data_IF_470818104953
#
_entry.id   IF_470818104953
#
_cell.length_a   1.000
_cell.length_b   1.000
_cell.length_c   1.000
_cell.angle_alpha   90.00
_cell.angle_beta   90.00
_cell.angle_gamma   90.00
#
_symmetry.space_group_name_H-M   'P 1'
#
loop_
_entity.id
_entity.type
_entity.pdbx_description
1 polymer ?
#
# COMPACT_ATOMS: atom_id res chain seq x y z
N UNK A 1 -71.55 -3.73 -1.69
CA UNK A 1 -70.07 -4.39 -2.42
C UNK A 1 -68.76 -3.54 -2.27
N UNK A 2 -67.92 -4.44 -1.20
CA UNK A 2 -66.32 -3.36 -0.95
C UNK A 2 -65.94 -3.82 -2.41
N UNK A 3 -65.06 -2.21 -3.01
CA UNK A 3 -63.99 -2.38 -4.11
C UNK A 3 -62.81 -2.96 -3.06
N UNK A 4 -61.94 -3.69 -3.20
CA UNK A 4 -60.63 -3.73 -3.10
C UNK A 4 -59.48 -3.43 -4.15
N UNK A 5 -58.53 -2.30 -3.24
CA UNK A 5 -57.54 -1.70 -4.10
C UNK A 5 -56.39 -3.16 -4.97
N UNK A 6 -56.21 -3.38 -5.38
CA UNK A 6 -55.01 -3.58 -5.94
C UNK A 6 -53.63 -2.83 -6.27
N UNK A 7 -52.53 -3.53 -5.00
CA UNK A 7 -51.58 -2.96 -4.75
C UNK A 7 -50.43 -3.39 -6.04
N UNK A 8 -50.02 -2.72 -6.79
CA UNK A 8 -49.09 -3.01 -7.95
C UNK A 8 -47.64 -2.87 -7.03
N UNK A 9 -47.37 -4.35 -7.07
CA UNK A 9 -45.63 -4.24 -6.29
C UNK A 9 -45.25 -3.78 -8.00
N UNK A 10 -44.30 -2.43 -7.47
CA UNK A 10 -43.23 -2.41 -8.90
C UNK A 10 -42.21 -3.13 -8.51
N UNK A 11 -41.82 -4.42 -8.92
CA UNK A 11 -40.46 -5.46 -8.65
C UNK A 11 -38.99 -3.92 -9.62
N UNK A 12 -38.43 -3.23 -8.62
CA UNK A 12 -37.06 -2.53 -8.58
C UNK A 12 -36.17 -3.70 -9.36
N UNK A 13 -36.09 -3.94 -10.60
CA UNK A 13 -35.27 -4.27 -11.12
C UNK A 13 -33.64 -4.04 -10.83
N UNK A 14 -33.16 -4.33 -10.24
CA UNK A 14 -31.44 -4.20 -9.43
C UNK A 14 -30.83 -4.56 -11.03
N UNK A 15 -30.34 -3.17 -11.34
CA UNK A 15 -28.82 -3.34 -12.56
C UNK A 15 -27.71 -4.11 -11.73
N UNK A 16 -27.88 -5.35 -12.40
CA UNK A 16 -26.70 -6.18 -11.98
C UNK A 16 -25.23 -5.17 -12.74
N UNK A 17 -24.11 -4.45 -12.42
CA UNK A 17 -23.35 -4.91 -13.25
C UNK A 17 -22.91 -5.56 -13.64
N UNK A 18 -22.37 -5.57 -14.89
CA UNK A 18 -21.91 -6.89 -15.37
C UNK A 18 -20.42 -7.15 -14.55
N UNK A 19 -20.49 -8.33 -13.76
CA UNK A 19 -19.10 -8.78 -13.16
C UNK A 19 -18.05 -9.23 -14.01
N UNK A 20 -17.17 -8.35 -14.23
CA UNK A 20 -16.13 -8.74 -14.95
C UNK A 20 -15.96 -10.21 -14.69
N UNK A 21 -16.12 -11.05 -16.27
CA UNK A 21 -15.32 -12.31 -16.32
C UNK A 21 -13.83 -12.44 -15.77
N UNK A 22 -13.43 -13.20 -14.59
CA UNK A 22 -12.37 -13.14 -14.35
C UNK A 22 -11.24 -13.75 -15.74
N UNK A 23 -10.60 -13.23 -17.10
CA UNK A 23 -9.78 -13.88 -18.10
C UNK A 23 -9.11 -14.56 -17.66
N UNK A 24 -8.66 -15.70 -18.92
CA UNK A 24 -7.93 -16.73 -18.45
C UNK A 24 -6.42 -16.27 -17.79
N UNK A 25 -5.62 -16.33 -16.63
CA UNK A 25 -4.66 -15.52 -16.32
C UNK A 25 -3.48 -15.90 -17.17
N UNK A 26 -2.60 -14.82 -17.27
CA UNK A 26 -1.67 -14.18 -18.03
C UNK A 26 -0.61 -15.75 -18.29
N UNK A 27 -0.25 -16.13 -19.41
CA UNK A 27 0.90 -17.30 -19.64
C UNK A 27 2.13 -16.83 -18.94
N UNK A 28 2.37 -15.86 -19.06
CA UNK A 28 3.74 -15.40 -18.24
C UNK A 28 3.13 -15.51 -16.52
N UNK A 29 2.18 -15.14 -15.80
CA UNK A 29 1.98 -15.53 -14.76
C UNK A 29 1.81 -17.50 -14.37
N UNK A 30 1.45 -18.23 -15.62
CA UNK A 30 1.42 -19.26 -15.43
C UNK A 30 2.92 -20.17 -15.49
N UNK A 31 3.81 -19.34 -16.39
CA UNK A 31 5.03 -19.91 -16.50
C UNK A 31 5.79 -19.63 -15.17
N UNK A 32 5.77 -18.31 -14.33
CA UNK A 32 6.17 -18.02 -12.70
C UNK A 32 6.83 -18.76 -11.73
N UNK A 33 7.66 -18.66 -11.55
CA UNK A 33 8.38 -19.14 -10.53
C UNK A 33 7.21 -19.11 -9.08
N UNK A 34 6.76 -20.57 -8.54
CA UNK A 34 5.78 -20.18 -7.62
C UNK A 34 5.99 -19.29 -6.32
N UNK A 35 7.07 -19.57 -5.63
CA UNK A 35 7.58 -18.22 -5.07
C UNK A 35 7.14 -16.99 -5.08
N UNK A 36 7.46 -16.55 -6.77
CA UNK A 36 7.31 -15.05 -7.04
C UNK A 36 5.85 -15.09 -7.32
N UNK A 37 4.85 -16.26 -8.21
CA UNK A 37 3.38 -15.96 -7.76
C UNK A 37 2.58 -15.79 -6.58
N UNK A 38 3.18 -16.60 -5.54
CA UNK A 38 2.95 -16.15 -4.23
C UNK A 38 2.70 -14.72 -3.53
N UNK A 39 4.41 -14.37 -4.32
CA UNK A 39 3.87 -13.18 -3.39
C UNK A 39 3.38 -12.16 -4.13
N UNK A 40 3.63 -11.86 -5.92
CA UNK A 40 2.84 -11.06 -6.11
C UNK A 40 1.11 -11.27 -6.04
N UNK A 41 0.92 -12.20 -5.87
CA UNK A 41 -1.07 -13.01 -6.07
C UNK A 41 -0.97 -11.96 -4.65
N UNK A 42 -0.34 -12.24 -3.37
CA UNK A 42 -0.56 -11.86 -1.99
C UNK A 42 -0.38 -10.48 -1.86
N UNK A 43 1.03 -9.78 -2.45
CA UNK A 43 1.25 -8.62 -2.62
C UNK A 43 0.10 -7.44 -3.47
N UNK A 44 -0.22 -7.71 -4.44
CA UNK A 44 -0.68 -6.91 -5.29
C UNK A 44 -1.99 -7.68 -5.85
N UNK A 45 -2.13 -8.49 -5.74
CA UNK A 45 -3.50 -9.86 -6.24
C UNK A 45 -3.05 -9.75 -7.58
N UNK A 46 -4.44 -10.72 -8.41
CA UNK A 46 -4.43 -11.14 -9.73
C UNK A 46 -4.57 -10.00 -10.49
N UNK A 47 -4.75 -9.13 -10.58
CA UNK A 47 -4.94 -7.74 -11.88
C UNK A 47 -6.36 -6.84 -11.22
N UNK A 48 -7.08 -7.35 -10.27
CA UNK A 48 -8.01 -6.81 -9.73
C UNK A 48 -7.73 -6.01 -8.51
N UNK A 49 -7.89 -4.92 -8.32
CA UNK A 49 -7.19 -3.85 -7.11
C UNK A 49 -7.48 -4.89 -5.62
N UNK A 50 -6.71 -4.80 -4.83
CA UNK A 50 -6.25 -4.99 -3.87
C UNK A 50 -6.00 -4.02 -2.62
N UNK A 51 -6.06 -4.37 -1.76
CA UNK A 51 -6.01 -3.06 -0.82
C UNK A 51 -4.93 -3.33 0.77
N UNK A 52 -3.89 -3.24 1.45
CA UNK A 52 -3.34 -3.10 2.76
C UNK A 52 -4.14 -2.09 3.41
N UNK A 53 -4.64 -2.30 4.41
CA UNK A 53 -4.96 -0.94 5.39
C UNK A 53 -3.64 -1.60 6.93
N UNK A 54 -3.48 -0.47 7.43
CA UNK A 54 -2.29 -0.44 8.53
C UNK A 54 -2.94 0.48 9.52
N UNK A 55 -2.70 -0.05 10.80
CA UNK A 55 -2.96 0.61 11.98
C UNK A 55 -1.43 0.53 12.91
N UNK A 56 -1.41 1.34 13.77
CA UNK A 56 0.32 1.69 14.75
C UNK A 56 0.61 2.91 14.90
N UNK A 57 1.57 3.47 14.89
CA UNK A 57 2.33 4.96 15.87
C UNK A 57 3.98 5.04 15.44
N UNK A 58 3.93 6.30 15.78
CA UNK A 58 5.46 6.77 15.74
C UNK A 58 5.55 7.06 17.07
N UNK A 59 7.06 6.26 17.15
CA UNK A 59 7.78 6.28 19.03
C UNK A 59 8.80 7.14 19.23
N UNK A 60 8.72 7.71 20.34
CA UNK A 60 10.10 8.09 20.74
C UNK A 60 10.86 6.77 20.65
N UNK A 61 12.59 7.70 20.42
CA UNK A 61 13.80 6.69 20.51
C UNK A 61 14.81 7.59 21.01
N UNK A 62 15.03 6.62 22.72
CA UNK A 62 15.25 5.43 22.68
C UNK A 62 13.89 5.03 24.03
N UNK A 63 12.95 6.45 24.35
CA UNK A 63 11.88 6.09 25.48
C UNK A 63 11.00 4.78 25.29
N UNK A 64 10.38 4.97 24.09
CA UNK A 64 9.68 4.26 23.59
C UNK A 64 8.36 5.08 23.86
N UNK A 65 8.17 5.85 24.27
CA UNK A 65 6.66 6.80 24.61
C UNK A 65 5.85 7.18 22.77
N UNK A 66 4.93 6.27 22.81
CA UNK A 66 4.03 6.78 21.90
C UNK A 66 3.12 8.37 21.49
N UNK A 67 4.40 8.90 20.38
CA UNK A 67 4.27 10.27 20.41
C UNK A 67 2.85 10.35 18.96
N UNK A 68 2.64 9.39 18.42
CA UNK A 68 1.60 9.91 17.66
C UNK A 68 0.50 8.15 17.01
N UNK A 69 0.06 8.03 17.04
CA UNK A 69 -0.97 6.90 16.09
C UNK A 69 -0.72 7.50 14.64
N UNK A 70 -0.72 6.42 13.89
CA UNK A 70 -0.79 6.33 12.50
C UNK A 70 -1.72 5.08 11.86
N UNK A 71 -2.51 5.72 10.79
CA UNK A 71 -3.29 4.73 10.11
C UNK A 71 -3.33 5.57 8.32
N UNK A 72 -3.28 4.10 7.90
CA UNK A 72 -3.02 4.46 6.25
C UNK A 72 -3.99 3.18 5.65
N UNK A 73 -3.08 3.18 4.10
CA UNK A 73 -3.43 1.94 3.28
C UNK A 73 -2.89 2.51 2.06
N UNK A 74 -2.74 1.18 1.37
CA UNK A 74 -2.11 1.36 0.29
C UNK A 74 -3.62 0.50 -0.83
N UNK A 75 -3.08 0.87 -2.10
CA UNK A 75 -4.19 0.56 -3.04
C UNK A 75 -3.78 0.11 -4.55
N UNK A 76 -3.26 -1.45 -4.47
CA UNK A 76 -2.16 -1.66 -5.36
C UNK A 76 -3.14 -2.94 -6.51
N UNK A 77 -2.34 -2.73 -8.04
CA UNK A 77 -2.72 -3.83 -9.01
C UNK A 77 -1.41 -4.25 -9.41
N UNK A 78 -1.68 -5.44 -10.35
CA UNK A 78 -0.98 -6.17 -10.69
C UNK A 78 -0.83 -6.11 -12.87
N UNK A 79 0.63 -5.90 -13.37
CA UNK A 79 0.51 -6.23 -14.68
C UNK A 79 1.30 -7.20 -15.25
N UNK A 80 0.79 -8.57 -15.24
CA UNK A 80 1.56 -9.54 -15.43
C UNK A 80 1.78 -9.28 -17.12
N UNK A 81 3.26 -8.92 -17.57
CA UNK A 81 3.93 -9.33 -19.54
C UNK A 81 3.11 -10.26 -19.71
N UNK A 82 2.96 -10.13 -21.09
CA UNK A 82 2.71 -11.06 -22.64
C UNK A 82 4.20 -12.26 -22.33
N UNK A 83 5.35 -11.19 -22.28
CA UNK A 83 6.81 -12.44 -22.53
C UNK A 83 6.61 -13.00 -21.19
N UNK A 84 7.21 -14.19 -20.73
CA UNK A 84 7.45 -14.40 -19.51
C UNK A 84 8.58 -14.50 -19.24
N UNK A 85 9.62 -13.67 -19.98
CA UNK A 85 10.94 -12.96 -19.65
C UNK A 85 11.01 -11.71 -19.13
N UNK A 86 9.76 -10.75 -19.18
CA UNK A 86 8.99 -9.53 -18.75
C UNK A 86 9.04 -9.19 -17.40
N UNK A 87 9.19 -8.07 -16.89
CA UNK A 87 8.98 -7.88 -15.50
C UNK A 87 7.52 -7.50 -15.51
N UNK A 88 7.29 -8.43 -13.89
CA UNK A 88 6.41 -7.90 -13.50
C UNK A 88 6.19 -6.50 -12.77
N UNK A 89 4.65 -6.01 -13.00
CA UNK A 89 4.80 -4.68 -13.23
C UNK A 89 3.72 -4.66 -11.81
N UNK A 90 4.09 -4.02 -11.07
CA UNK A 90 2.60 -3.81 -9.47
C UNK A 90 2.81 -1.98 -9.49
N UNK A 91 1.28 -1.56 -9.59
CA UNK A 91 1.31 -0.33 -9.57
C UNK A 91 0.35 -0.09 -8.18
N UNK A 92 0.86 0.81 -7.37
CA UNK A 92 0.26 1.10 -6.03
C UNK A 92 0.44 2.69 -5.61
N UNK A 93 -0.29 3.28 -5.07
CA UNK A 93 -0.59 4.43 -4.20
C UNK A 93 -0.96 3.94 -2.78
N UNK A 94 -0.13 4.91 -2.08
CA UNK A 94 -0.10 4.79 -0.77
C UNK A 94 -0.43 5.96 0.25
N UNK A 95 -0.96 6.62 1.14
CA UNK A 95 -1.55 7.30 2.04
C UNK A 95 -1.90 7.00 3.32
N UNK A 96 -1.21 7.67 4.86
CA UNK A 96 -1.00 7.72 6.09
C UNK A 96 -1.07 8.94 6.44
N UNK A 97 -2.18 9.04 7.83
CA UNK A 97 -2.33 9.93 8.39
C UNK A 97 -1.95 9.77 10.06
N UNK A 98 -2.10 10.39 10.90
CA UNK A 98 -1.30 10.46 11.95
C UNK A 98 -2.94 11.11 12.90
N UNK A 99 -2.75 10.33 14.17
CA UNK A 99 -4.11 9.70 14.85
C UNK A 99 -3.55 10.25 16.32
N UNK A 100 -4.27 10.76 17.35
CA UNK A 100 -3.88 11.02 18.28
C UNK A 100 -3.36 9.54 19.40
N UNK A 101 -2.22 9.72 19.85
CA UNK A 101 -1.84 8.22 20.85
C UNK A 101 -2.91 7.93 22.08
N UNK A 102 -3.97 8.73 22.61
CA UNK A 102 -4.25 8.10 23.15
C UNK A 102 -5.89 7.58 23.07
N UNK A 103 -6.48 9.25 22.41
CA UNK A 103 -8.20 8.75 21.36
C UNK A 103 -8.06 7.95 20.19
N UNK A 104 -7.01 8.18 19.34
CA UNK A 104 -7.00 7.53 17.82
C UNK A 104 -7.98 8.47 16.80
N UNK A 105 -8.59 9.63 17.65
CA UNK A 105 -8.87 10.91 16.51
C UNK A 105 -7.91 11.32 15.43
N UNK A 106 -8.06 11.22 14.05
CA UNK A 106 -7.47 11.61 12.69
C UNK A 106 -7.00 13.35 13.30
N UNK A 107 -5.56 13.52 13.17
CA UNK A 107 -5.12 14.85 13.36
C UNK A 107 -4.97 15.68 12.60
N UNK A 108 -5.49 16.78 12.32
CA UNK A 108 -5.56 17.78 11.63
C UNK A 108 -4.26 18.86 11.76
N UNK A 109 -4.07 18.86 13.17
CA UNK A 109 -3.11 19.80 13.98
C UNK A 109 -2.13 18.79 15.09
N UNK A 110 -0.99 19.53 15.27
CA UNK A 110 0.04 18.62 16.34
C UNK A 110 0.89 20.13 16.55
N UNK A 111 0.86 20.29 18.16
CA UNK A 111 1.52 21.31 18.54
C UNK A 111 1.96 22.88 17.96
N UNK A 112 0.32 22.92 17.45
CA UNK A 112 0.24 24.75 16.91
C UNK A 112 0.54 24.02 15.43
N UNK A 113 0.74 22.83 14.78
CA UNK A 113 1.39 22.62 13.23
C UNK A 113 0.29 21.88 12.18
N UNK A 114 0.06 21.94 10.67
CA UNK A 114 -1.07 21.45 10.02
C UNK A 114 -0.31 20.01 10.10
N UNK A 115 -0.90 19.00 10.13
CA UNK A 115 -0.33 17.45 10.25
C UNK A 115 -0.55 17.55 8.34
N UNK A 116 0.69 16.79 8.42
CA UNK A 116 0.71 16.38 7.01
C UNK A 116 0.94 14.95 6.81
N UNK A 117 0.09 14.21 5.65
CA UNK A 117 0.09 13.21 5.56
C UNK A 117 1.01 12.73 4.79
N UNK A 118 1.58 11.08 5.24
CA UNK A 118 2.36 10.68 3.73
C UNK A 118 1.35 10.31 2.67
N UNK A 119 2.33 10.90 1.73
CA UNK A 119 1.23 10.62 0.45
C UNK A 119 2.36 10.03 -0.57
N UNK A 120 1.89 9.01 -1.34
CA UNK A 120 2.76 8.51 -2.58
C UNK A 120 1.83 8.34 -3.65
N UNK A 121 1.50 9.56 -4.41
CA UNK A 121 0.45 9.77 -5.51
C UNK A 121 0.55 8.60 -6.30
N UNK A 122 1.83 7.63 -6.94
CA UNK A 122 2.56 6.47 -7.56
C UNK A 122 3.60 6.07 -6.76
N UNK A 123 3.68 4.39 -6.40
CA UNK A 123 4.62 3.73 -6.83
C UNK A 123 4.94 2.84 -8.02
N UNK A 124 5.70 2.68 -8.58
CA UNK A 124 5.94 1.66 -9.60
C UNK A 124 7.07 0.51 -9.41
N UNK A 125 6.55 -0.73 -9.18
CA UNK A 125 7.57 -1.25 -8.34
C UNK A 125 7.60 -2.76 -9.87
N UNK A 126 8.70 -2.84 -10.17
CA UNK A 126 9.29 -4.06 -11.12
C UNK A 126 9.98 -5.33 -10.43
N UNK A 127 9.37 -6.40 -10.90
CA UNK A 127 9.65 -7.80 -9.78
C UNK A 127 10.58 -8.24 -10.72
N UNK A 128 11.87 -8.49 -10.11
CA UNK A 128 12.55 -9.40 -10.62
C UNK A 128 12.94 -10.96 -10.29
N UNK A 129 13.30 -11.78 -11.11
CA UNK A 129 13.87 -13.13 -10.10
C UNK A 129 15.42 -12.96 -10.64
N UNK A 130 16.32 -13.13 -9.45
CA UNK A 130 17.54 -13.69 -9.73
C UNK A 130 18.05 -14.75 -8.42
N UNK A 131 19.20 -15.58 -9.12
CA UNK A 131 19.49 -16.20 -7.92
C UNK A 131 18.98 -17.00 -6.93
N UNK A 132 17.34 -17.38 -7.32
CA UNK A 132 16.44 -17.94 -6.45
C UNK A 132 15.80 -16.96 -5.68
N UNK A 133 15.69 -15.27 -5.71
CA UNK A 133 15.79 -14.62 -4.87
C UNK A 133 14.63 -13.70 -5.64
N UNK A 134 13.61 -12.87 -4.93
CA UNK A 134 12.70 -12.03 -5.63
C UNK A 134 13.17 -10.43 -5.10
N UNK A 135 13.48 -9.77 -6.04
CA UNK A 135 13.65 -8.34 -6.42
C UNK A 135 12.88 -7.26 -6.66
N UNK A 136 11.80 -5.92 -6.02
CA UNK A 136 11.28 -5.62 -6.51
C UNK A 136 12.13 -4.02 -6.30
N UNK A 137 12.35 -4.02 -7.70
CA UNK A 137 12.68 -2.20 -7.88
C UNK A 137 11.59 -1.24 -7.58
N UNK A 138 11.36 -0.17 -7.31
CA UNK A 138 10.92 0.94 -7.00
C UNK A 138 11.55 2.49 -7.67
N UNK A 139 10.20 2.98 -8.41
CA UNK A 139 10.06 4.11 -9.03
C UNK A 139 9.55 5.07 -8.49
N UNK A 140 9.62 6.03 -8.25
CA UNK A 140 8.44 7.11 -7.19
C UNK A 140 9.52 8.70 -7.66
N UNK A 141 8.54 9.37 -7.27
CA UNK A 141 8.43 10.99 -7.29
C UNK A 141 7.95 11.48 -8.58
N UNK A 142 8.46 13.06 -8.76
CA UNK A 142 7.99 13.31 -9.84
C UNK A 142 8.72 15.02 -10.66
N UNK A 143 9.05 15.32 -11.90
CA UNK A 143 9.93 15.90 -12.17
C UNK A 143 11.53 15.50 -11.94
N UNK A 144 12.31 16.50 -11.56
CA UNK A 144 13.85 15.95 -11.74
C UNK A 144 13.79 15.22 -10.31
N UNK A 145 13.27 15.14 -9.38
CA UNK A 145 13.09 13.88 -7.97
C UNK A 145 12.82 12.82 -8.82
N UNK A 146 12.32 12.75 -9.80
CA UNK A 146 11.80 11.30 -9.94
C UNK A 146 13.56 9.89 -9.80
N UNK A 147 13.01 8.78 -8.92
CA UNK A 147 14.08 8.46 -8.42
C UNK A 147 13.63 6.98 -8.78
N UNK A 148 15.09 6.02 -8.59
CA UNK A 148 14.66 4.62 -8.61
C UNK A 148 15.92 3.87 -7.87
N UNK A 149 14.94 3.13 -6.73
CA UNK A 149 15.42 2.50 -5.75
C UNK A 149 15.79 0.83 -6.09
N UNK A 150 16.81 0.57 -6.18
CA UNK A 150 16.90 -0.84 -6.94
C UNK A 150 17.12 -1.53 -5.08
N UNK A 151 16.42 -2.69 -5.24
CA UNK A 151 16.50 -3.92 -4.59
C UNK A 151 18.33 -4.04 -4.75
N UNK A 152 18.85 -4.34 -3.52
CA UNK A 152 19.92 -4.96 -3.93
C UNK A 152 20.09 -6.52 -3.22
N UNK A 153 19.98 -6.82 -2.40
CA UNK A 153 19.89 -8.18 -1.72
C UNK A 153 18.85 -8.82 -1.60
N UNK A 154 17.88 -8.47 -2.57
CA UNK A 154 16.64 -9.24 -2.69
C UNK A 154 15.49 -9.28 -1.50
N UNK A 155 14.56 -10.06 -1.55
CA UNK A 155 13.79 -10.04 -0.68
C UNK A 155 13.93 -11.60 -0.04
N UNK A 156 13.97 -11.92 1.48
CA UNK A 156 14.19 -13.29 2.07
C UNK A 156 13.15 -13.95 2.46
N UNK A 157 13.00 -15.09 1.72
CA UNK A 157 11.60 -16.05 1.95
C UNK A 157 12.21 -17.51 2.76
N UNK A 158 11.29 -17.09 3.70
CA UNK A 158 11.78 -18.09 5.34
C UNK A 158 10.18 -18.88 5.26
N UNK A 159 10.21 -20.48 5.96
CA UNK A 159 8.88 -20.98 6.10
C UNK A 159 8.90 -20.90 7.62
N UNK A 160 7.64 -20.11 8.06
CA UNK A 160 7.71 -20.37 9.91
C UNK A 160 6.39 -21.38 9.88
N UNK A 161 7.43 -22.34 10.46
CA UNK A 161 5.99 -24.03 10.32
C UNK A 161 5.92 -24.44 9.21
N UNK A 162 4.53 -24.71 8.76
CA UNK A 162 3.85 -25.48 8.32
C UNK A 162 3.35 -24.81 6.68
N UNK A 163 2.38 -23.93 7.68
CA UNK A 163 1.12 -22.99 6.80
C UNK A 163 1.73 -21.44 6.54
N UNK A 164 2.55 -20.42 7.31
CA UNK A 164 3.19 -19.45 6.94
C UNK A 164 4.62 -19.52 6.13
N UNK A 165 4.34 -18.50 4.90
CA UNK A 165 5.70 -18.00 4.47
C UNK A 165 5.88 -16.33 5.01
N UNK A 166 6.82 -16.04 5.32
CA UNK A 166 7.54 -15.01 6.17
C UNK A 166 8.11 -14.81 4.73
N UNK A 167 7.92 -13.40 3.90
CA UNK A 167 8.71 -12.60 3.05
C UNK A 167 9.55 -11.18 3.41
N UNK A 168 10.58 -10.74 3.92
CA UNK A 168 11.63 -9.97 4.42
C UNK A 168 12.15 -9.05 3.08
N UNK A 169 11.50 -7.88 3.16
CA UNK A 169 12.16 -6.87 2.83
C UNK A 169 12.65 -5.60 3.32
N UNK A 170 13.82 -5.29 3.64
CA UNK A 170 14.79 -4.66 4.41
C UNK A 170 14.90 -3.39 3.09
N UNK A 171 14.88 -2.48 3.38
CA UNK A 171 15.31 -1.08 2.83
C UNK A 171 15.62 -0.22 3.29
N UNK A 172 17.17 -0.04 2.85
CA UNK A 172 18.43 0.94 3.20
C UNK A 172 17.94 2.45 2.77
N UNK A 173 17.34 3.18 3.09
CA UNK A 173 17.38 4.54 2.25
C UNK A 173 18.18 5.84 2.48
N UNK A 174 18.81 6.40 1.60
CA UNK A 174 20.08 7.27 1.63
C UNK A 174 20.09 7.71 0.49
N UNK A 175 19.70 9.22 0.46
CA UNK A 175 19.76 9.57 -0.90
C UNK A 175 19.75 11.37 -0.48
N UNK A 176 20.24 12.25 -1.50
CA UNK A 176 20.28 13.64 -1.37
C UNK A 176 18.80 14.86 -1.14
N UNK A 177 18.72 15.55 -0.18
CA UNK A 177 17.65 16.05 -0.69
C UNK A 177 17.64 17.91 -1.14
N UNK A 178 17.01 18.61 -1.00
CA UNK A 178 17.35 20.09 -1.21
C UNK A 178 18.03 20.62 -0.40
N UNK A 179 18.72 21.26 -0.26
CA UNK A 179 19.51 21.79 0.86
C UNK A 179 21.16 21.42 1.42
N UNK A 180 21.43 20.25 0.66
CA UNK A 180 22.59 19.38 0.74
C UNK A 180 22.72 18.74 2.11
N UNK A 181 21.22 18.46 2.88
CA UNK A 181 21.34 17.15 3.49
C UNK A 181 20.99 15.92 2.85
N UNK A 182 20.85 14.64 3.58
CA UNK A 182 20.64 13.44 3.23
C UNK A 182 19.20 13.39 4.01
N UNK A 183 18.19 12.22 3.11
CA UNK A 183 17.22 11.60 3.70
C UNK A 183 17.82 10.42 3.98
N UNK A 184 17.80 9.79 5.14
CA UNK A 184 18.44 8.20 6.02
C UNK A 184 17.10 7.82 6.60
N UNK A 185 16.88 6.54 5.85
CA UNK A 185 16.16 5.73 7.18
C UNK A 185 16.41 4.18 6.47
N UNK A 186 15.95 3.61 7.82
CA UNK A 186 16.19 2.13 7.68
C UNK A 186 14.38 1.61 7.91
N UNK A 187 13.97 0.56 6.64
CA UNK A 187 12.72 0.42 6.85
C UNK A 187 12.95 -1.32 6.54
N UNK A 188 11.65 -1.87 7.53
CA UNK A 188 12.09 -3.56 7.20
C UNK A 188 10.55 -3.87 7.39
N UNK A 189 10.29 -4.56 6.29
CA UNK A 189 9.08 -5.14 5.77
C UNK A 189 8.98 -6.88 6.37
N UNK A 190 7.82 -6.88 6.79
CA UNK A 190 7.90 -8.44 7.49
C UNK A 190 6.26 -9.20 6.72
N UNK A 191 6.17 -9.84 5.44
CA UNK A 191 4.66 -10.47 4.83
C UNK A 191 4.92 -11.82 5.48
N UNK A 192 3.68 -11.94 6.14
CA UNK A 192 2.78 -13.02 6.10
C UNK A 192 1.66 -13.65 5.31
N UNK A 193 2.25 -14.58 4.57
CA UNK A 193 1.40 -15.42 3.69
C UNK A 193 0.93 -16.32 4.58
N UNK A 194 -0.10 -16.65 4.83
CA UNK A 194 -0.79 -17.88 5.62
C UNK A 194 -1.37 -18.90 4.68
N UNK A 195 -1.27 -20.06 4.47
CA UNK A 195 -1.81 -20.69 3.35
C UNK A 195 -2.93 -21.99 4.34
N UNK A 196 -3.34 -21.36 5.18
CA UNK A 196 -4.72 -22.29 6.00
C UNK A 196 -5.87 -21.11 6.24
N UNK A 197 -6.76 -21.58 6.92
CA UNK A 197 -7.68 -20.60 7.46
C UNK A 197 -7.55 -20.65 9.16
N UNK A 198 -6.23 -20.42 9.45
CA UNK A 198 -5.94 -20.20 11.00
C UNK A 198 -5.92 -18.71 11.36
N UNK A 199 -6.16 -18.39 10.43
CA UNK A 199 -5.99 -16.41 10.10
C UNK A 199 -6.79 -15.96 9.85
N UNK A 200 -7.60 -15.05 10.32
CA UNK A 200 -8.77 -14.49 10.22
C UNK A 200 -8.28 -13.33 8.44
N UNK A 201 -7.16 -13.09 9.09
CA UNK A 201 -6.48 -12.48 7.60
C UNK A 201 -5.51 -13.11 6.74
N UNK A 202 -5.47 -13.40 5.72
CA UNK A 202 -4.49 -14.56 5.19
C UNK A 202 -3.07 -13.91 4.34
N UNK A 203 -2.86 -12.43 4.49
CA UNK A 203 -2.02 -11.36 4.04
C UNK A 203 -1.94 -10.42 5.22
N UNK A 204 -0.60 -10.63 6.13
CA UNK A 204 -0.04 -9.77 6.92
C UNK A 204 1.18 -9.33 6.90
N UNK A 205 0.97 -8.29 7.39
CA UNK A 205 2.82 -7.27 7.09
C UNK A 205 2.97 -6.71 8.24
N UNK A 206 3.90 -6.85 8.59
CA UNK A 206 4.55 -5.79 9.97
C UNK A 206 5.48 -4.51 9.59
N UNK A 207 5.54 -3.67 9.41
CA UNK A 207 6.43 -2.30 8.72
C UNK A 207 7.09 -1.42 9.87
N UNK A 208 8.15 -1.76 9.90
CA UNK A 208 9.30 -0.65 10.89
C UNK A 208 10.29 0.19 9.75
N UNK A 209 9.90 1.49 10.49
CA UNK A 209 10.97 2.19 10.60
C UNK A 209 12.05 2.52 11.46
N UNK A 210 12.99 3.00 11.15
CA UNK A 210 14.06 4.12 12.09
C UNK A 210 14.60 5.29 11.11
N UNK A 211 13.80 6.29 11.14
CA UNK A 211 14.16 7.78 10.69
C UNK A 211 13.36 9.13 11.15
N UNK A 212 13.74 10.18 10.61
CA UNK A 212 13.32 10.99 11.24
C UNK A 212 11.49 11.74 11.52
N UNK A 213 11.59 12.00 12.38
CA UNK A 213 10.32 12.19 12.84
C UNK A 213 9.52 12.92 11.47
N UNK A 214 8.41 13.42 11.69
CA UNK A 214 7.86 14.03 10.47
C UNK A 214 8.00 15.87 10.98
N UNK A 215 8.27 16.24 9.94
CA UNK A 215 9.42 17.92 10.12
C UNK A 215 7.98 18.47 10.55
N UNK A 216 6.39 18.60 11.13
CA UNK A 216 5.08 18.83 11.74
C UNK A 216 5.26 18.64 12.95
N UNK A 217 6.30 17.30 13.28
CA UNK A 217 6.23 16.79 14.83
C UNK A 217 7.09 17.12 15.70
N UNK A 218 8.58 17.25 15.43
CA UNK A 218 9.68 17.96 15.63
C UNK A 218 11.02 17.85 15.06
N UNK A 219 12.23 17.20 15.41
CA UNK A 219 13.35 17.01 14.81
C UNK A 219 14.16 15.57 15.64
N UNK A 220 14.79 15.16 15.22
CA UNK A 220 15.40 13.85 15.50
C UNK A 220 14.75 12.60 14.91
N UNK A 221 15.09 11.17 15.28
CA UNK A 221 14.92 10.42 14.51
C UNK A 221 13.70 9.67 16.06
N UNK A 222 12.77 8.66 15.30
CA UNK A 222 11.71 7.80 15.62
C UNK A 222 11.93 6.13 15.37
N UNK A 223 10.93 5.70 15.57
CA UNK A 223 10.52 4.06 15.29
C UNK A 223 9.27 4.34 15.08
N UNK A 224 9.12 4.06 13.70
CA UNK A 224 7.58 4.29 13.48
C UNK A 224 7.08 2.23 12.98
N UNK A 225 6.02 2.05 13.71
CA UNK A 225 5.74 0.58 13.86
C UNK A 225 4.11 0.62 13.39
N UNK A 226 3.74 0.15 12.13
CA UNK A 226 2.77 -0.69 12.13
C UNK A 226 2.54 -2.02 11.65
N UNK A 227 1.21 -2.77 11.74
CA UNK A 227 0.56 -3.96 11.62
C UNK A 227 -0.35 -3.33 10.56
N UNK A 228 -0.26 -4.22 9.80
CA UNK A 228 -1.06 -4.08 8.08
C UNK A 228 -1.68 -5.63 7.98
N UNK A 229 -3.26 -5.47 6.71
CA UNK A 229 -3.41 -6.91 6.22
C UNK A 229 -3.59 -6.65 5.04
N UNK A 230 -4.09 -7.27 4.49
CA UNK A 230 -5.30 -7.30 2.98
C UNK A 230 -6.67 -7.26 3.02
N UNK A 231 -7.39 -6.28 2.18
CA UNK A 231 -8.63 -6.67 2.02
C UNK A 231 -8.82 -6.48 0.39
N UNK A 232 -10.24 -6.88 0.17
CA UNK A 232 -10.32 -7.09 -1.45
C UNK A 232 -11.04 -6.04 -2.05
N UNK A 233 -11.42 -5.34 -0.97
CA UNK A 233 -12.84 -4.01 -1.29
C UNK A 233 -12.25 -3.31 -0.11
N UNK A 234 -12.46 -1.57 -0.62
CA UNK A 234 -13.07 -0.50 0.38
C UNK A 234 -13.43 -0.74 1.77
N UNK A 235 -14.80 -1.37 0.97
CA UNK A 235 -15.76 -1.67 1.58
C UNK A 235 -15.38 -2.49 3.10
N UNK A 236 -14.37 -2.85 2.90
CA UNK A 236 -14.03 -3.46 4.25
C UNK A 236 -13.12 -2.99 5.09
N UNK A 237 -12.49 -1.71 4.68
CA UNK A 237 -11.55 -0.54 5.26
C UNK A 237 -12.27 -0.39 6.83
N UNK A 238 -11.53 -0.08 7.73
CA UNK A 238 -11.93 0.46 8.73
C UNK A 238 -12.70 2.03 8.84
N UNK A 239 -14.43 1.97 9.51
CA UNK A 239 -14.35 3.19 8.95
C UNK A 239 -14.59 4.34 8.95
N UNK A 240 -13.65 4.85 10.51
CA UNK A 240 -12.89 5.99 10.25
C UNK A 240 -12.19 6.22 8.98
N UNK A 241 -11.15 5.11 9.13
CA UNK A 241 -10.17 5.42 8.04
C UNK A 241 -10.67 5.54 6.49
N UNK A 242 -11.78 4.89 6.42
CA UNK A 242 -12.57 4.74 4.81
C UNK A 242 -13.55 6.29 4.91
N UNK A 243 -14.03 6.92 5.53
CA UNK A 243 -13.82 7.94 6.11
C UNK A 243 -13.51 9.03 5.26
N UNK A 244 -12.27 9.39 5.98
CA UNK A 244 -11.14 9.90 5.97
C UNK A 244 -10.45 10.00 4.62
N UNK A 245 -10.49 8.58 4.01
CA UNK A 245 -9.70 8.78 2.83
C UNK A 245 -10.81 9.25 1.59
N UNK A 246 -12.08 8.78 1.73
CA UNK A 246 -13.18 9.84 1.21
C UNK A 246 -13.17 11.19 1.05
N UNK A 247 -12.81 11.54 2.05
CA UNK A 247 -12.79 13.08 2.22
C UNK A 247 -11.24 13.90 1.91
N UNK A 248 -10.12 13.09 2.54
CA UNK A 248 -8.98 13.94 2.23
C UNK A 248 -7.83 13.38 1.02
N UNK A 249 -8.23 12.08 0.56
CA UNK A 249 -7.38 10.87 0.03
C UNK A 249 -8.35 10.30 -0.97
N UNK A 250 -9.31 10.57 -1.81
CA UNK A 250 -9.93 10.19 -2.58
C UNK A 250 -8.91 9.24 -4.06
N UNK A 251 -7.96 9.81 -3.88
CA UNK A 251 -7.20 9.84 -5.50
C UNK A 251 -6.68 8.02 -5.03
N UNK A 252 -6.17 8.22 -3.48
CA UNK A 252 -5.44 6.67 -2.82
C UNK A 252 -6.86 5.54 -3.09
N UNK A 253 -7.95 5.64 -2.74
CA UNK A 253 -8.90 4.64 -3.09
C UNK A 253 -8.58 3.44 -3.75
N UNK A 254 -8.07 4.21 -5.36
CA UNK A 254 -7.35 3.01 -6.35
C UNK A 254 -5.98 3.28 -6.73
N UNK A 255 -5.45 2.19 -7.15
CA UNK A 255 -4.27 2.19 -7.57
C UNK A 255 -4.01 2.91 -8.99
N UNK A 256 -2.79 3.77 -9.59
CA UNK A 256 -2.79 3.69 -10.66
C UNK A 256 -3.25 3.16 -11.70
N UNK A 257 -4.18 3.85 -13.03
CA UNK A 257 -4.66 2.40 -13.61
C UNK A 257 -3.55 2.24 -14.77
N UNK A 258 -2.54 2.93 -15.00
CA UNK A 258 -1.77 2.47 -15.58
C UNK A 258 -0.22 3.14 -15.61
N UNK A 259 0.60 2.58 -16.84
CA UNK A 259 1.69 2.98 -16.64
C UNK A 259 1.84 4.77 -17.49
N UNK A 260 0.68 5.01 -18.38
CA UNK A 260 0.59 5.88 -19.05
C UNK A 260 0.64 7.35 -17.66
N UNK A 261 -0.81 6.63 -16.91
CA UNK A 261 -1.05 7.65 -15.76
C UNK A 261 0.43 7.90 -15.05
N UNK A 262 0.75 7.17 -14.66
CA UNK A 262 2.31 7.26 -13.75
C UNK A 262 3.31 8.01 -14.61
N UNK A 263 3.16 7.91 -15.77
CA UNK A 263 4.36 9.54 -16.51
C UNK A 263 3.40 10.24 -16.58
N UNK A 264 2.12 10.90 -16.58
CA UNK A 264 1.55 11.88 -16.14
C UNK A 264 1.96 12.80 -14.75
N UNK A 265 1.83 11.93 -13.73
CA UNK A 265 2.15 11.91 -12.45
C UNK A 265 3.40 12.46 -12.50
N UNK A 266 4.46 11.81 -13.08
CA UNK A 266 5.92 12.09 -13.41
C UNK A 266 6.16 13.38 -13.97
N UNK A 267 5.75 13.52 -14.77
CA UNK A 267 5.71 15.15 -15.81
C UNK A 267 5.07 15.89 -14.47
N UNK A 268 4.38 15.77 -13.35
CA UNK A 268 3.93 17.11 -12.88
C UNK A 268 2.53 17.21 -13.01
N UNK A 269 1.77 16.70 -14.46
CA UNK A 269 0.54 17.23 -14.66
C UNK A 269 -0.18 17.06 -13.90
N UNK A 270 -0.62 15.98 -12.72
CA UNK A 270 -1.39 15.60 -11.95
C UNK A 270 -1.63 16.44 -10.76
N UNK A 271 -1.24 17.07 -10.27
CA UNK A 271 -1.18 18.25 -8.92
C UNK A 271 -1.43 18.01 -7.87
N UNK A 272 -1.85 16.48 -7.23
CA UNK A 272 -2.04 16.17 -5.95
C UNK A 272 -1.20 15.73 -5.51
N UNK A 273 -0.56 15.85 -3.82
CA UNK A 273 -0.40 14.96 -2.80
C UNK A 273 1.43 14.40 -3.21
N UNK A 274 1.99 14.94 -3.68
CA UNK A 274 3.59 15.20 -3.22
C UNK A 274 3.54 15.88 -2.25
N UNK A 275 4.48 15.29 -0.81
CA UNK A 275 5.17 16.10 -0.02
C UNK A 275 5.94 17.30 -0.72
N UNK A 276 5.87 18.11 -0.31
CA UNK A 276 6.69 19.33 -0.51
C UNK A 276 7.99 19.33 -0.32
#
# INVERSE_FOLDING_TARGET
MRTIPVLLLAACAAVHAPGGAAGEPPVSRAAAPEVLRTWVDARAGTGAPVHWVSEGGVYDYPSGEKLLGMIGFDSSTVIWPDDPDGAVIHLTRKTYTYTDPVSGEILTEYKGRPVQPIAYPYQLIRYRMRDGRIYGDVEQGVGESVQRIKSRNGMQVRKLGRSTTAITASVFLDFPVPGGDRYQAWENYDFFIHSNDMADETHQLSWQRYGALPPFAGEGNAIYHMLSWRVESQDEFPPALLEWAREEAAMWLRPPADLDEIRALQAGAAGEGWPE
#
